data_IF_907661436313
#
_entry.id   IF_907661436313
#
_cell.length_a   1.000
_cell.length_b   1.000
_cell.length_c   1.000
_cell.angle_alpha   90.00
_cell.angle_beta   90.00
_cell.angle_gamma   90.00
#
_symmetry.space_group_name_H-M   'P 1'
#
loop_
_entity.id
_entity.type
_entity.pdbx_description
1 polymer ?
#
# COMPACT_ATOMS: atom_id res chain seq x y z
N UNK A 1 7.39 13.00 -20.82
CA UNK A 1 6.63 12.79 -19.99
C UNK A 1 6.75 10.98 -19.21
N UNK A 2 7.48 10.55 -18.74
CA UNK A 2 7.38 9.75 -17.85
C UNK A 2 5.81 9.16 -17.32
N UNK A 3 5.53 8.36 -17.68
CA UNK A 3 3.96 7.41 -17.00
C UNK A 3 4.21 7.36 -15.45
N UNK A 4 3.64 7.60 -14.51
CA UNK A 4 3.70 7.43 -13.24
C UNK A 4 3.99 5.53 -13.36
N UNK A 5 4.85 5.12 -12.51
CA UNK A 5 4.99 3.73 -12.40
C UNK A 5 3.36 3.12 -11.31
N UNK A 6 3.22 2.23 -11.35
CA UNK A 6 1.89 1.58 -10.86
C UNK A 6 2.59 0.41 -9.96
N UNK A 7 2.20 -0.05 -8.78
CA UNK A 7 2.15 -0.52 -8.13
C UNK A 7 0.77 -1.41 -7.16
N UNK A 8 1.07 -2.78 -6.86
CA UNK A 8 -0.36 -2.96 -5.69
C UNK A 8 0.52 -3.15 -4.92
N UNK A 9 0.07 -3.08 -3.45
CA UNK A 9 0.40 -3.31 -2.29
C UNK A 9 -0.64 -4.00 -1.59
N UNK A 10 -0.76 -5.10 -0.77
CA UNK A 10 -1.41 -5.52 0.05
C UNK A 10 -0.82 -5.39 1.45
N UNK A 11 -1.81 -4.63 2.31
CA UNK A 11 -1.52 -4.36 3.57
C UNK A 11 -2.48 -5.24 4.42
N UNK A 12 -1.84 -5.90 5.65
CA UNK A 12 -2.36 -6.78 6.62
C UNK A 12 -2.32 -5.65 8.03
N UNK A 13 -3.14 -5.84 8.48
CA UNK A 13 -3.16 -5.49 9.82
C UNK A 13 -4.25 -6.65 10.66
N UNK A 14 -3.68 -6.88 11.67
CA UNK A 14 -3.82 -8.47 12.23
C UNK A 14 -3.77 -7.75 14.12
N UNK A 15 -4.98 -8.38 15.00
CA UNK A 15 -5.14 -7.91 16.05
C UNK A 15 -5.85 -6.57 16.37
N UNK A 16 -6.71 -6.06 15.38
CA UNK A 16 -7.51 -5.15 15.55
C UNK A 16 -7.11 -3.91 15.35
N UNK A 17 -5.89 -3.06 15.06
CA UNK A 17 -5.24 -2.29 14.35
C UNK A 17 -5.94 -1.75 13.67
N UNK A 18 -6.59 -0.52 13.61
CA UNK A 18 -7.11 0.19 12.40
C UNK A 18 -6.51 0.13 10.85
N UNK A 19 -7.17 -0.38 10.06
CA UNK A 19 -6.96 -0.46 8.54
C UNK A 19 -7.86 0.36 7.94
N UNK A 20 -8.13 1.87 7.46
CA UNK A 20 -9.48 2.54 7.12
C UNK A 20 -8.54 3.63 5.94
N UNK A 21 -9.60 3.80 5.63
CA UNK A 21 -9.38 5.23 4.29
C UNK A 21 -8.80 6.38 5.06
N UNK A 22 -9.03 6.67 5.89
CA UNK A 22 -7.71 8.14 6.85
C UNK A 22 -6.50 7.61 7.06
N UNK A 23 -6.17 6.56 7.30
CA UNK A 23 -4.58 5.73 7.20
C UNK A 23 -4.12 5.53 5.70
N UNK A 24 -4.96 5.40 4.58
CA UNK A 24 -4.36 5.07 3.62
C UNK A 24 -3.77 6.81 2.82
N UNK A 25 -4.57 7.51 3.42
CA UNK A 25 -4.65 8.90 2.98
C UNK A 25 -2.56 9.25 3.07
N UNK A 26 -2.14 8.75 4.43
CA UNK A 26 -0.68 8.87 4.35
C UNK A 26 0.17 7.92 3.58
N UNK A 27 -0.24 7.58 3.07
CA UNK A 27 1.02 6.73 2.46
C UNK A 27 2.07 7.58 1.95
N UNK A 28 3.32 7.06 1.83
CA UNK A 28 4.03 7.79 1.39
C UNK A 28 5.00 7.30 0.23
N UNK A 29 5.58 8.28 -0.50
CA UNK A 29 5.67 8.35 -2.05
C UNK A 29 5.14 8.32 -2.96
N UNK A 30 3.83 8.12 -3.14
CA UNK A 30 2.20 7.22 -4.09
C UNK A 30 1.85 8.33 -3.84
N UNK A 31 0.79 7.63 -4.99
CA UNK A 31 -0.83 8.56 -5.09
C UNK A 31 -1.56 6.91 -5.11
N UNK A 32 -2.77 7.08 -4.22
CA UNK A 32 -3.74 5.93 -3.86
C UNK A 32 -4.65 6.08 -4.82
N UNK A 33 -4.69 5.20 -5.97
CA UNK A 33 -5.21 5.35 -6.97
C UNK A 33 -6.33 3.95 -6.96
N UNK A 34 -7.07 3.22 -5.98
CA UNK A 34 -7.59 2.29 -6.20
C UNK A 34 -7.51 1.74 -4.47
N UNK A 35 -8.59 1.04 -3.82
CA UNK A 35 -8.22 0.48 -2.57
C UNK A 35 -9.63 -0.47 -2.42
N UNK A 36 -9.17 -1.65 -2.20
CA UNK A 36 -10.20 -2.56 -2.03
C UNK A 36 -10.13 -3.17 -0.65
N UNK A 37 -10.66 -3.45 -0.14
CA UNK A 37 -10.90 -3.89 1.87
C UNK A 37 -11.46 -4.93 1.71
N UNK A 38 -11.16 -5.68 2.54
CA UNK A 38 -11.80 -6.98 3.54
C UNK A 38 -11.35 -6.57 4.93
N UNK A 39 -12.52 -7.49 6.00
CA UNK A 39 -12.43 -7.05 7.34
C UNK A 39 -12.82 -8.15 8.09
N UNK A 40 -12.46 -8.62 9.14
CA UNK A 40 -13.38 -9.35 10.17
C UNK A 40 -12.88 -8.91 11.49
N UNK A 41 -13.21 -9.42 12.51
CA UNK A 41 -13.38 -8.94 14.03
C UNK A 41 -12.14 -8.71 14.52
N UNK A 42 -10.88 -9.26 13.64
CA UNK A 42 -9.36 -8.91 14.45
C UNK A 42 -8.80 -8.62 13.16
N UNK A 43 -9.15 -8.71 12.04
CA UNK A 43 -8.02 -8.72 11.39
C UNK A 43 -8.66 -7.80 9.52
N UNK A 44 -7.96 -7.30 9.22
CA UNK A 44 -8.43 -6.00 7.85
C UNK A 44 -7.33 -6.24 7.07
N UNK A 45 -7.32 -5.96 5.95
CA UNK A 45 -6.51 -6.48 4.49
C UNK A 45 -7.07 -5.58 3.65
N UNK A 46 -6.27 -5.11 3.05
CA UNK A 46 -6.35 -3.68 2.15
C UNK A 46 -5.55 -4.51 0.81
N UNK A 47 -6.34 -4.16 -0.51
CA UNK A 47 -4.98 -3.94 -1.49
C UNK A 47 -5.33 -3.35 -2.36
N UNK A 48 -4.34 -2.40 -2.29
CA UNK A 48 -4.27 -1.01 -2.76
C UNK A 48 -3.15 -0.72 -4.04
N UNK A 49 -3.79 0.12 -5.21
CA UNK A 49 -3.12 0.16 -6.19
C UNK A 49 -2.75 1.76 -6.43
N UNK A 50 -0.98 1.81 -6.99
CA UNK A 50 -0.57 3.20 -6.02
C UNK A 50 0.31 3.60 -6.66
N UNK A 51 0.14 4.92 -7.39
CA UNK A 51 0.99 5.34 -8.74
C UNK A 51 2.03 6.30 -8.06
N UNK A 52 3.54 6.13 -8.88
CA UNK A 52 4.19 6.85 -8.07
C UNK A 52 5.86 7.07 -9.01
N UNK A 53 6.28 7.89 -8.98
CA UNK A 53 7.73 8.17 -10.10
C UNK A 53 8.69 7.16 -9.42
N UNK A 54 9.03 7.08 -7.86
CA UNK A 54 10.20 6.44 -7.51
C UNK A 54 10.32 5.11 -7.98
N UNK A 55 11.31 4.30 -8.14
CA UNK A 55 12.02 2.54 -8.14
C UNK A 55 11.06 1.99 -6.83
N UNK A 56 10.46 0.82 -7.54
CA UNK A 56 9.38 -0.07 -6.57
C UNK A 56 10.06 -0.50 -6.04
N UNK A 57 11.57 -0.97 -5.42
CA UNK A 57 12.19 -1.26 -4.18
C UNK A 57 12.22 0.02 -3.37
N UNK A 58 12.44 0.84 -3.66
CA UNK A 58 12.37 2.59 -2.91
C UNK A 58 11.43 2.71 -2.10
N UNK A 59 10.02 2.19 -3.02
CA UNK A 59 8.89 2.60 -2.55
C UNK A 59 8.36 1.71 -1.59
N UNK A 60 8.54 0.17 -1.58
CA UNK A 60 8.22 -0.86 -0.71
C UNK A 60 9.12 -0.68 0.30
N UNK A 61 10.36 -0.10 0.35
CA UNK A 61 11.47 -0.34 1.30
C UNK A 61 10.32 1.04 2.55
N UNK A 62 10.03 2.27 1.98
CA UNK A 62 9.17 3.62 2.42
C UNK A 62 8.00 2.52 3.35
N UNK A 63 6.97 1.68 2.84
CA UNK A 63 6.04 1.64 2.75
C UNK A 63 5.88 0.30 3.84
N UNK A 64 7.22 -0.35 4.11
CA UNK A 64 7.23 -1.53 4.88
C UNK A 64 7.40 -0.63 6.35
N UNK A 65 8.48 0.73 6.07
CA UNK A 65 8.83 1.61 7.23
C UNK A 65 7.50 2.05 8.02
N UNK A 66 6.96 2.61 6.89
CA UNK A 66 5.75 2.98 7.36
C UNK A 66 4.60 2.35 8.48
N UNK A 67 4.30 0.40 7.67
CA UNK A 67 3.44 0.12 7.94
C UNK A 67 3.82 -0.49 9.27
N UNK A 68 5.15 -0.73 9.48
CA UNK A 68 5.54 -1.32 10.87
C UNK A 68 5.16 -0.57 12.10
N UNK A 69 4.81 1.06 11.34
CA UNK A 69 4.41 1.56 12.65
C UNK A 69 3.23 1.82 13.39
N UNK A 70 2.65 1.11 12.42
CA UNK A 70 0.79 1.08 12.60
C UNK A 70 0.39 -0.29 13.21
N UNK A 71 2.01 -1.23 13.58
CA UNK A 71 1.74 -3.16 13.68
C UNK A 71 1.45 -3.76 12.22
N UNK A 72 1.20 -2.71 11.48
CA UNK A 72 0.69 -4.27 9.79
C UNK A 72 2.02 -4.56 9.05
N UNK A 73 1.16 -5.94 8.41
CA UNK A 73 2.52 -6.04 7.47
C UNK A 73 2.31 -5.64 6.06
N UNK A 74 3.26 -5.85 5.02
CA UNK A 74 2.79 -5.36 3.86
C UNK A 74 3.72 -5.88 2.80
N UNK A 75 3.14 -6.09 1.60
CA UNK A 75 3.34 -6.83 0.62
C UNK A 75 3.42 -6.06 -0.99
N UNK A 76 4.49 -5.26 -1.03
CA UNK A 76 4.38 -4.82 -2.57
C UNK A 76 5.30 -5.12 -3.61
N UNK A 77 4.15 -5.62 -5.00
CA UNK A 77 4.86 -5.97 -6.35
C UNK A 77 4.28 -4.94 -7.11
N UNK A 78 5.18 -4.60 -8.34
CA UNK A 78 4.73 -3.75 -9.76
C UNK A 78 4.16 -4.11 -10.73
N UNK A 79 2.67 -3.27 -10.77
CA UNK A 79 2.13 -3.27 -12.06
C UNK A 79 2.18 -3.31 -12.97
N UNK A 80 2.77 -4.43 -14.08
CA UNK A 80 3.65 -4.05 -15.55
C UNK A 80 2.33 -2.88 -16.18
N UNK A 81 3.25 -2.19 -16.61
CA UNK A 81 2.85 -1.25 -17.53
C UNK A 81 2.76 -1.74 -18.81
N UNK A 82 1.98 -2.56 -19.95
CA UNK A 82 1.91 -2.80 -20.79
C UNK A 82 2.88 -2.87 -21.47
N UNK A 83 3.96 -3.35 -22.37
CA UNK A 83 5.21 -3.50 -22.84
C UNK A 83 5.09 -2.72 -24.49
#
# INVERSE_FOLDING_TARGET
>A
MTHPRQSVAIILSVGGATLDSAALRRIPMATLVRAEFASGDRAACVAATLAHECDTAELARALRSWAASWGWTITVAPLRGSG
#
